data_IF_622260382613
#
_entry.id   IF_622260382613
#
_cell.length_a   1.000
_cell.length_b   1.000
_cell.length_c   1.000
_cell.angle_alpha   90.00
_cell.angle_beta   90.00
_cell.angle_gamma   90.00
#
_symmetry.space_group_name_H-M   'P 1'
#
loop_
_entity.id
_entity.type
_entity.pdbx_description
1 polymer ?
#
# COMPACT_ATOMS: atom_id res chain seq x y z
N UNK A 1 -5.91 -2.76 2.34
CA UNK A 1 -7.23 -3.45 2.68
C UNK A 1 -6.99 -4.63 1.86
N UNK A 2 -6.98 -6.01 2.14
CA UNK A 2 -6.79 -7.00 2.02
C UNK A 2 -8.23 -8.06 1.78
N UNK A 3 -9.20 -7.51 2.54
CA UNK A 3 -10.65 -7.93 2.17
C UNK A 3 -11.79 -7.99 3.17
N UNK A 4 -12.79 -7.81 3.31
CA UNK A 4 -13.40 -7.86 4.75
C UNK A 4 -13.19 -8.05 6.08
N UNK A 5 -12.25 -8.99 5.88
CA UNK A 5 -11.94 -9.62 7.42
C UNK A 5 -10.85 -9.93 7.25
N UNK A 6 -10.01 -9.27 6.65
CA UNK A 6 -8.46 -9.18 6.26
C UNK A 6 -7.64 -7.59 5.71
N UNK A 7 -7.29 -7.05 7.11
CA UNK A 7 -6.53 -5.52 7.14
C UNK A 7 -4.77 -5.36 7.65
N UNK A 8 -4.62 -4.58 7.36
CA UNK A 8 -2.68 -4.43 7.83
C UNK A 8 -2.66 -3.02 8.45
N UNK A 9 -2.81 -2.86 9.93
CA UNK A 9 -2.40 -1.77 10.34
C UNK A 9 -0.37 -1.55 10.06
N UNK A 10 -0.05 -0.24 9.83
CA UNK A 10 0.99 -0.30 10.39
C UNK A 10 1.13 1.50 10.36
N UNK A 11 2.58 1.66 11.41
CA UNK A 11 2.98 3.01 12.39
C UNK A 11 3.94 2.25 13.32
N UNK A 12 3.90 3.17 14.53
CA UNK A 12 4.65 2.68 15.40
C UNK A 12 4.44 1.38 16.56
N UNK A 13 5.16 1.14 16.55
CA UNK A 13 6.10 -0.49 16.80
C UNK A 13 5.16 -0.67 18.49
N UNK A 14 5.02 0.44 19.02
CA UNK A 14 4.45 0.15 20.41
C UNK A 14 3.15 0.36 20.00
N UNK A 15 2.71 1.46 19.55
CA UNK A 15 0.97 1.75 19.74
C UNK A 15 0.53 0.35 18.62
N UNK A 16 1.25 0.04 17.73
CA UNK A 16 0.58 -1.83 17.32
C UNK A 16 1.03 -2.83 18.42
N UNK A 17 1.68 -3.04 18.98
CA UNK A 17 1.70 -3.90 20.03
C UNK A 17 0.74 -3.75 20.39
N UNK A 18 0.08 -2.68 20.97
CA UNK A 18 -1.00 -2.63 22.03
C UNK A 18 -2.35 -3.02 21.63
N UNK A 19 -2.53 -2.47 20.27
CA UNK A 19 -3.75 -2.89 19.31
C UNK A 19 -3.54 -4.32 19.08
N UNK A 20 -2.40 -5.36 18.93
CA UNK A 20 -2.58 -6.75 18.80
C UNK A 20 -2.91 -7.44 20.47
N UNK A 21 -2.65 -7.08 21.00
CA UNK A 21 -2.51 -7.17 22.57
C UNK A 21 -4.23 -6.93 22.39
N UNK A 22 -4.92 -5.95 22.87
CA UNK A 22 -6.50 -5.29 22.62
C UNK A 22 -7.09 -6.23 22.04
N UNK A 23 -6.71 -6.78 20.04
CA UNK A 23 -7.45 -6.90 19.72
C UNK A 23 -7.76 -8.51 20.11
N UNK A 24 -6.47 -9.20 20.57
CA UNK A 24 -6.55 -11.05 20.91
C UNK A 24 -7.07 -11.34 22.13
N UNK A 25 -7.18 -9.92 23.59
CA UNK A 25 -8.29 -9.69 24.51
C UNK A 25 -9.87 -9.88 24.42
N UNK A 26 -9.91 -9.39 22.66
CA UNK A 26 -11.66 -9.20 22.51
C UNK A 26 -11.71 -10.24 21.22
N UNK A 27 -10.61 -11.41 21.32
CA UNK A 27 -10.91 -12.86 20.34
C UNK A 27 -11.04 -12.84 19.19
N UNK A 28 -10.33 -11.17 18.50
CA UNK A 28 -10.41 -11.15 17.11
C UNK A 28 -8.55 -11.77 16.90
N UNK A 29 -8.65 -11.99 15.99
CA UNK A 29 -6.97 -12.77 15.46
C UNK A 29 -6.32 -11.46 14.86
N UNK A 30 -5.15 -11.50 15.79
CA UNK A 30 -4.10 -10.57 15.38
C UNK A 30 -2.46 -11.04 15.51
N UNK A 31 -2.03 -10.71 14.40
CA UNK A 31 -0.49 -10.81 14.96
C UNK A 31 0.42 -9.58 14.27
N UNK A 32 1.53 -10.07 14.58
CA UNK A 32 2.74 -9.23 13.91
C UNK A 32 3.53 -9.63 12.66
N UNK A 33 3.38 -8.81 11.69
CA UNK A 33 4.29 -9.42 10.30
C UNK A 33 5.92 -8.84 11.03
N UNK A 34 6.65 -9.80 10.45
CA UNK A 34 8.13 -9.89 10.74
C UNK A 34 8.63 -8.78 9.56
N UNK A 35 8.72 -7.79 9.82
CA UNK A 35 9.27 -6.38 9.01
C UNK A 35 10.11 -5.44 9.85
N UNK A 36 11.05 -4.95 9.00
CA UNK A 36 11.86 -3.98 10.20
C UNK A 36 11.54 -2.39 9.80
N UNK A 37 10.44 -2.38 8.67
CA UNK A 37 10.47 -0.91 8.45
C UNK A 37 8.78 -0.89 8.31
N UNK A 38 7.85 0.15 8.71
CA UNK A 38 6.45 0.40 8.63
C UNK A 38 5.81 1.10 7.34
N UNK A 39 6.18 0.66 5.96
CA UNK A 39 5.48 0.48 4.64
C UNK A 39 4.30 1.31 4.74
N UNK A 40 3.18 1.90 3.91
CA UNK A 40 2.23 2.82 3.90
C UNK A 40 1.82 3.25 4.96
N UNK A 41 2.68 4.00 5.60
CA UNK A 41 2.46 4.86 6.99
C UNK A 41 2.81 6.06 6.77
N UNK A 42 3.24 7.14 7.64
CA UNK A 42 3.37 8.22 7.76
C UNK A 42 5.23 8.24 7.85
N UNK A 43 5.70 7.04 8.07
CA UNK A 43 7.28 6.78 8.56
C UNK A 43 7.82 7.26 6.92
N UNK A 44 7.06 6.84 6.00
CA UNK A 44 7.97 6.73 4.78
C UNK A 44 7.63 8.00 4.26
N UNK A 45 7.11 9.18 4.81
CA UNK A 45 7.26 11.19 4.08
C UNK A 45 8.69 11.20 4.23
N UNK A 46 9.76 10.63 5.14
CA UNK A 46 11.09 10.82 5.52
C UNK A 46 11.99 10.63 4.45
N UNK A 47 11.24 9.69 3.67
CA UNK A 47 12.54 9.43 2.42
C UNK A 47 11.41 9.68 0.95
N UNK A 48 10.98 10.76 1.21
CA UNK A 48 9.81 11.10 -0.29
C UNK A 48 10.78 11.84 -1.32
N UNK A 49 11.26 12.84 -0.51
CA UNK A 49 12.43 13.77 -1.90
C UNK A 49 13.69 12.88 -2.53
N UNK A 50 14.41 11.82 -1.56
CA UNK A 50 15.16 11.11 -1.69
C UNK A 50 14.20 10.46 -2.69
N UNK A 51 13.61 9.72 -2.51
CA UNK A 51 12.70 8.52 -4.00
C UNK A 51 12.28 9.07 -5.05
N UNK A 52 11.67 10.79 -4.71
CA UNK A 52 11.30 11.20 -6.19
C UNK A 52 12.53 11.21 -7.15
N UNK A 53 13.82 12.02 -6.22
CA UNK A 53 14.83 12.40 -7.03
C UNK A 53 15.68 10.66 -7.42
N UNK A 54 15.38 9.43 -7.16
CA UNK A 54 16.23 8.32 -7.32
C UNK A 54 15.42 7.95 -8.71
N UNK A 55 14.16 8.41 -8.78
CA UNK A 55 13.34 7.73 -9.73
C UNK A 55 13.16 9.13 -10.81
N UNK A 56 13.58 10.25 -11.08
CA UNK A 56 13.29 11.08 -11.39
C UNK A 56 13.58 10.78 -13.21
N UNK A 57 14.29 9.80 -13.63
CA UNK A 57 14.53 9.58 -14.73
C UNK A 57 13.90 8.29 -15.62
N UNK A 58 12.96 8.31 -14.75
CA UNK A 58 12.04 7.12 -15.26
C UNK A 58 10.70 7.58 -15.76
N UNK A 59 10.69 6.81 -17.22
CA UNK A 59 9.76 7.01 -18.43
C UNK A 59 8.55 6.06 -18.17
N UNK A 60 7.30 6.23 -17.70
CA UNK A 60 6.69 5.31 -18.01
C UNK A 60 6.14 5.25 -19.63
N UNK A 61 5.41 3.97 -19.81
CA UNK A 61 5.29 3.59 -21.70
C UNK A 61 4.13 2.97 -21.61
N UNK A 62 3.29 3.20 -22.36
CA UNK A 62 1.85 2.02 -22.55
C UNK A 62 2.57 0.71 -22.27
N UNK A 63 1.30 0.24 -21.61
CA UNK A 63 1.42 -1.47 -21.31
C UNK A 63 0.37 -1.89 -22.30
N UNK A 64 0.43 -3.21 -23.16
CA UNK A 64 -0.71 -3.47 -24.21
C UNK A 64 -1.43 -4.87 -22.51
N UNK A 65 -1.23 -4.98 -21.73
CA UNK A 65 -1.84 -5.60 -20.64
C UNK A 65 -2.54 -4.74 -19.43
N UNK A 66 -3.90 -4.83 -19.46
CA UNK A 66 -4.68 -3.77 -18.39
C UNK A 66 -3.69 -3.86 -17.13
N UNK A 67 -3.33 -2.77 -16.42
CA UNK A 67 -2.91 -2.82 -15.07
C UNK A 67 -4.07 -2.02 -14.15
N UNK A 68 -4.44 -2.81 -13.44
CA UNK A 68 -5.28 -2.44 -12.22
C UNK A 68 -4.41 -2.55 -10.87
N UNK A 69 -4.53 -0.90 -10.68
CA UNK A 69 -3.94 -0.01 -9.60
C UNK A 69 -4.31 -0.70 -7.86
N UNK A 70 -3.49 -1.40 -7.00
CA UNK A 70 -3.94 -0.95 -5.63
C UNK A 70 -3.90 -0.12 -5.26
N UNK A 71 -3.18 1.50 -5.32
CA UNK A 71 -2.86 2.31 -5.41
C UNK A 71 -4.42 3.50 -5.39
N UNK A 72 -5.08 3.55 -6.72
CA UNK A 72 -5.96 3.92 -7.23
C UNK A 72 -7.24 3.12 -6.93
N UNK A 73 -7.08 1.56 -6.87
CA UNK A 73 -8.19 0.52 -6.92
C UNK A 73 -9.19 0.14 -7.54
N UNK A 74 -8.45 0.30 -8.80
CA UNK A 74 -8.68 0.36 -10.43
C UNK A 74 -8.07 0.15 -11.31
N UNK A 75 -8.53 0.25 -12.88
CA UNK A 75 -7.74 0.37 -13.51
C UNK A 75 -7.12 1.51 -13.74
N UNK A 76 -5.85 1.65 -14.42
CA UNK A 76 -4.99 2.89 -14.40
C UNK A 76 -4.13 2.61 -15.99
N UNK A 77 -4.39 3.70 -16.74
CA UNK A 77 -3.05 3.50 -17.80
C UNK A 77 -1.76 4.12 -17.46
N UNK A 78 -1.29 2.91 -17.80
CA UNK A 78 0.45 2.78 -17.11
C UNK A 78 1.58 3.90 -17.30
N UNK A 79 0.86 4.98 -18.49
CA UNK A 79 1.81 6.23 -18.54
C UNK A 79 2.13 7.12 -17.11
N UNK A 80 0.83 6.49 -16.38
CA UNK A 80 0.77 7.41 -14.56
C UNK A 80 2.05 6.55 -13.80
N UNK A 81 2.40 5.50 -14.62
CA UNK A 81 3.57 4.78 -13.34
C UNK A 81 5.03 5.37 -13.11
N UNK A 82 4.72 6.81 -12.60
CA UNK A 82 5.44 7.68 -12.70
C UNK A 82 6.13 7.74 -11.47
N UNK A 83 6.98 8.82 -10.93
CA UNK A 83 8.06 8.75 -9.61
C UNK A 83 7.17 8.93 -8.78
N UNK A 84 6.30 10.20 -8.92
CA UNK A 84 5.23 10.39 -8.09
C UNK A 84 4.45 9.36 -7.58
N UNK A 85 4.01 8.11 -8.61
CA UNK A 85 3.23 7.17 -8.58
C UNK A 85 3.87 6.28 -7.50
N UNK A 86 5.51 5.89 -7.80
CA UNK A 86 5.57 5.13 -6.92
C UNK A 86 5.97 5.27 -5.49
N UNK A 87 5.88 6.71 -5.05
CA UNK A 87 6.27 7.42 -3.99
C UNK A 87 4.66 6.79 -3.34
N UNK A 88 3.30 7.48 -3.65
CA UNK A 88 2.07 7.06 -3.34
C UNK A 88 1.71 5.87 -3.27
N UNK A 89 2.56 4.54 -4.25
CA UNK A 89 2.19 3.46 -4.11
C UNK A 89 2.83 2.56 -2.37
N UNK A 90 4.14 3.70 -2.33
CA UNK A 90 4.92 2.64 -1.04
C UNK A 90 4.29 3.64 0.17
N UNK A 91 3.36 4.95 0.25
CA UNK A 91 3.35 6.14 1.47
C UNK A 91 1.68 5.27 1.61
N UNK A 92 0.53 5.14 0.64
CA UNK A 92 -0.43 5.09 0.81
C UNK A 92 -1.17 3.37 1.14
N UNK A 93 -2.10 3.38 1.39
CA UNK A 93 -3.03 2.18 1.60
C UNK A 93 -3.23 1.40 0.53
N UNK A 94 -2.59 0.49 0.41
CA UNK A 94 -2.80 -0.96 -0.80
C UNK A 94 -4.13 -1.40 -0.86
N UNK A 95 -5.19 -0.56 -1.67
CA UNK A 95 -6.43 -1.23 -1.57
C UNK A 95 -6.68 -2.70 -2.98
N UNK A 96 -6.08 -3.77 -2.12
CA UNK A 96 -6.27 -4.94 -2.91
C UNK A 96 -7.34 -5.48 -2.95
N UNK A 97 -8.05 -5.20 -2.36
CA UNK A 97 -9.67 -5.91 -2.32
C UNK A 97 -10.49 -5.48 -3.44
N UNK A 98 -10.22 -3.75 -4.12
CA UNK A 98 -11.12 -2.79 -4.41
C UNK A 98 -10.36 -3.17 -5.52
N UNK A 99 -8.96 -3.08 -6.36
CA UNK A 99 -8.89 -3.56 -7.29
C UNK A 99 -9.31 -4.92 -8.04
N UNK A 100 -9.16 -5.83 -6.80
CA UNK A 100 -9.20 -7.13 -7.29
C UNK A 100 -10.98 -6.84 -8.00
N UNK A 101 -11.77 -6.52 -7.21
CA UNK A 101 -13.20 -6.22 -7.51
C UNK A 101 -13.31 -5.17 -8.44
N UNK A 102 -12.69 -4.54 -8.79
CA UNK A 102 -12.94 -3.61 -10.18
C UNK A 102 -12.62 -4.66 -11.25
N UNK A 103 -11.34 -5.64 -11.44
CA UNK A 103 -10.94 -6.67 -12.45
C UNK A 103 -12.37 -7.31 -12.20
N UNK A 104 -13.07 -7.82 -11.42
CA UNK A 104 -13.58 -8.83 -11.35
C UNK A 104 -15.01 -8.24 -12.48
N UNK A 105 -15.43 -6.70 -11.86
CA UNK A 105 -16.54 -6.49 -12.64
C UNK A 105 -16.52 -5.67 -13.97
N UNK A 106 -15.17 -6.20 -14.86
CA UNK A 106 -14.67 -5.51 -16.33
C UNK A 106 -15.36 -6.75 -17.42
#
# INVERSE_FOLDING_TARGET
VNGPSSTVVSGDADPVAALVEELLEEGVWASRIEVDYASHSSHVAQIRERLLSDLDGITPLPGAVPYYSSVTGGLLETEALDAGYWYRNLRQTVEFEQATRSLLAA
#
